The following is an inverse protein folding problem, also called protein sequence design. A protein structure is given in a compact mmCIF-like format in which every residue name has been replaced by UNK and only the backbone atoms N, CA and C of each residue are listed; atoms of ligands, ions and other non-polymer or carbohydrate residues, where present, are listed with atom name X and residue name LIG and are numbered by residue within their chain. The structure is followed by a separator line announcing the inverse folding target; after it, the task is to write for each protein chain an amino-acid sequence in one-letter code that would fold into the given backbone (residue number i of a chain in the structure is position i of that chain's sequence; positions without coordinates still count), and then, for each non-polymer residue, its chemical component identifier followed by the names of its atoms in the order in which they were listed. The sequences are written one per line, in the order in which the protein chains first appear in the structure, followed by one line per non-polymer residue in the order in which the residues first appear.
data_IF_893942789007
#
_entry.id   IF_893942789007
#
_cell.length_a   1.000
_cell.length_b   1.000
_cell.length_c   1.000
_cell.angle_alpha   90.00
_cell.angle_beta   90.00
_cell.angle_gamma   90.00
#
_symmetry.space_group_name_H-M   'P 1'
#
loop_
_entity.id
_entity.type
_entity.pdbx_description
1 polymer ?
#
# COMPACT_ATOMS: atom_id res chain seq x y z
N UNK A 1 -14.51 8.24 3.87
CA UNK A 1 -13.83 8.31 2.67
C UNK A 1 -14.59 7.66 1.62
N UNK A 2 -14.17 8.07 0.41
CA UNK A 2 -15.26 7.87 -0.82
C UNK A 2 -14.10 7.40 -1.65
N UNK A 3 -14.26 6.33 -2.18
CA UNK A 3 -13.25 5.94 -3.40
C UNK A 3 -13.59 5.66 -5.16
N UNK A 4 -13.37 6.29 -5.57
CA UNK A 4 -13.98 6.30 -7.21
C UNK A 4 -12.91 5.73 -8.00
N UNK A 5 -13.67 4.89 -8.67
CA UNK A 5 -12.56 4.02 -9.54
C UNK A 5 -12.93 3.58 -10.80
N UNK A 6 -12.38 3.91 -11.39
CA UNK A 6 -11.99 4.27 -13.09
C UNK A 6 -11.51 2.86 -14.15
N UNK A 7 -11.70 2.19 -15.15
CA UNK A 7 -10.82 1.78 -15.53
C UNK A 7 -9.65 2.48 -16.87
N UNK A 8 -8.33 2.36 -17.07
CA UNK A 8 -7.55 3.47 -17.52
C UNK A 8 -7.56 3.01 -18.63
N UNK A 9 -8.71 3.29 -19.07
CA UNK A 9 -8.76 3.38 -21.18
C UNK A 9 -8.07 4.37 -21.57
N UNK A 10 -7.14 5.13 -21.30
CA UNK A 10 -6.63 6.00 -22.12
C UNK A 10 -5.14 6.24 -22.15
N UNK A 11 -4.57 4.61 -21.44
CA UNK A 11 -2.87 4.30 -21.72
C UNK A 11 -2.99 2.57 -21.65
N UNK A 12 -1.99 2.59 -20.92
CA UNK A 12 -1.55 1.02 -21.03
C UNK A 12 -2.44 0.06 -20.24
N UNK A 13 -3.53 0.19 -20.30
CA UNK A 13 -4.15 -0.83 -19.20
C UNK A 13 -4.05 -0.60 -17.84
N UNK A 14 -5.24 -0.64 -17.04
CA UNK A 14 -4.53 -0.50 -15.54
C UNK A 14 -6.45 0.27 -14.76
N UNK A 15 -5.80 0.53 -13.48
CA UNK A 15 -7.09 1.61 -12.66
C UNK A 15 -6.52 2.68 -12.78
N UNK A 16 -7.25 3.89 -12.32
CA UNK A 16 -7.45 5.51 -11.89
C UNK A 16 -8.56 4.89 -10.25
N UNK A 17 -7.46 5.58 -9.60
CA UNK A 17 -8.81 5.81 -8.19
C UNK A 17 -8.11 7.10 -7.82
N UNK A 18 -9.49 7.33 -7.49
CA UNK A 18 -9.96 9.01 -6.76
C UNK A 18 -10.30 9.07 -5.49
N UNK A 19 -9.72 9.25 -4.60
CA UNK A 19 -9.58 9.21 -3.40
C UNK A 19 -9.74 10.53 -2.69
N UNK A 20 -11.33 10.66 -1.90
CA UNK A 20 -11.89 11.37 -1.40
C UNK A 20 -12.11 11.43 0.30
N UNK A 21 -11.42 12.49 0.93
CA UNK A 21 -11.82 12.39 2.50
C UNK A 21 -12.21 12.99 3.00
N UNK A 22 -13.38 13.15 4.04
CA UNK A 22 -14.43 14.45 4.12
C UNK A 22 -13.38 15.24 5.15
N UNK A 23 -13.48 16.54 4.67
CA UNK A 23 -12.94 17.32 5.88
C UNK A 23 -11.14 17.81 5.38
N UNK A 24 -11.37 17.30 4.20
CA UNK A 24 -10.06 17.67 3.23
C UNK A 24 -9.70 18.49 1.75
N UNK A 25 -11.13 18.38 1.97
CA UNK A 25 -11.81 19.68 0.56
C UNK A 25 -11.25 21.02 0.59
N UNK A 26 -10.47 20.89 -1.08
CA UNK A 26 -11.13 20.78 -2.16
C UNK A 26 -10.35 19.56 -3.12
N UNK A 27 -9.08 18.75 -2.83
CA UNK A 27 -8.14 18.23 -3.41
C UNK A 27 -9.02 16.31 -2.85
N UNK A 28 -9.66 16.21 -4.13
CA UNK A 28 -9.14 14.44 -3.94
C UNK A 28 -8.19 14.30 -4.79
N UNK A 29 -7.64 13.32 -4.10
CA UNK A 29 -5.96 12.70 -4.90
C UNK A 29 -6.50 11.44 -5.63
N UNK A 30 -5.99 11.67 -7.29
CA UNK A 30 -5.97 11.18 -8.21
C UNK A 30 -4.70 10.20 -8.27
N UNK A 31 -4.89 8.90 -8.43
CA UNK A 31 -3.80 8.35 -8.43
C UNK A 31 -3.66 7.14 -9.37
N UNK A 32 -2.66 6.80 -10.14
CA UNK A 32 -2.88 5.81 -11.54
C UNK A 32 -2.21 4.74 -10.88
N UNK A 33 -3.06 3.53 -11.25
CA UNK A 33 -2.51 1.97 -11.11
C UNK A 33 -2.26 1.34 -12.15
N UNK A 34 -1.04 1.27 -12.82
CA UNK A 34 -0.86 0.87 -14.06
C UNK A 34 -0.90 -0.92 -13.82
N UNK A 35 -1.60 -1.57 -14.69
CA UNK A 35 -1.59 -3.12 -14.47
C UNK A 35 -2.27 -3.11 -13.36
N UNK A 36 -3.23 -3.10 -12.23
CA UNK A 36 -3.53 -2.88 -11.42
C UNK A 36 -5.31 -3.06 -11.97
N UNK A 37 -6.18 -4.42 -11.51
CA UNK A 37 -7.29 -3.77 -11.56
C UNK A 37 -8.22 -3.25 -10.68
N UNK A 38 -9.42 -2.82 -10.92
CA UNK A 38 -10.17 -1.73 -10.28
C UNK A 38 -10.49 -2.33 -8.45
N UNK A 39 -10.87 -3.54 -8.78
CA UNK A 39 -11.04 -4.53 -7.88
C UNK A 39 -10.36 -4.65 -6.57
N UNK A 40 -8.71 -4.86 -7.22
CA UNK A 40 -7.77 -5.02 -6.57
C UNK A 40 -7.44 -4.09 -6.15
N UNK A 41 -7.09 -2.56 -6.55
CA UNK A 41 -6.87 -1.39 -5.72
C UNK A 41 -8.55 -1.35 -4.58
N UNK A 42 -9.56 -1.28 -5.27
CA UNK A 42 -10.40 -1.30 -3.93
C UNK A 42 -10.56 -1.81 -2.70
N UNK A 43 -9.88 -3.62 -3.43
CA UNK A 43 -9.59 -4.42 -2.51
C UNK A 43 -8.64 -3.96 -1.18
N UNK A 44 -7.56 -3.36 -1.89
CA UNK A 44 -6.34 -3.24 -1.19
C UNK A 44 -6.91 -1.69 -0.07
N UNK A 45 -7.86 -1.18 -0.70
CA UNK A 45 -7.53 0.47 0.10
C UNK A 45 -8.99 -0.16 1.51
N UNK A 46 -9.89 -0.87 1.08
CA UNK A 46 -10.80 -1.60 1.97
C UNK A 46 -9.72 -2.28 2.78
N UNK A 47 -9.57 -3.02 2.77
CA UNK A 47 -8.64 -4.31 3.63
C UNK A 47 -7.75 -2.82 4.56
N UNK A 48 -6.78 -2.01 3.99
CA UNK A 48 -6.29 -0.97 4.89
C UNK A 48 -6.94 -0.44 5.94
N UNK A 49 -8.28 -0.34 5.80
CA UNK A 49 -9.05 0.14 6.83
C UNK A 49 -10.03 -0.12 7.81
N UNK A 50 -9.59 -1.82 7.31
CA UNK A 50 -9.83 -3.11 8.22
C UNK A 50 -9.59 -2.94 9.81
N UNK A 51 -10.72 -3.66 10.35
CA UNK A 51 -9.86 -3.56 11.99
C UNK A 51 -9.03 -4.40 12.14
N UNK A 52 -8.05 -4.42 13.53
CA UNK A 52 -7.17 -5.29 13.41
C UNK A 52 -6.39 -4.35 14.66
N UNK A 53 -5.02 -4.96 14.52
CA UNK A 53 -3.99 -5.02 15.59
C UNK A 53 -3.02 -3.58 15.29
N UNK A 54 -3.10 -3.13 14.45
CA UNK A 54 -3.08 -1.67 14.27
C UNK A 54 -3.96 -1.30 13.51
N UNK A 55 -5.06 -0.30 13.59
CA UNK A 55 -5.79 0.23 12.95
C UNK A 55 -5.50 1.65 12.45
N UNK A 56 -6.02 1.93 11.07
CA UNK A 56 -5.31 3.26 10.34
C UNK A 56 -7.01 3.91 10.39
N UNK A 57 -6.89 5.32 10.26
CA UNK A 57 -8.11 5.97 9.17
C UNK A 57 -7.61 6.10 7.90
N UNK A 58 -8.82 7.00 7.71
CA UNK A 58 -8.78 7.50 6.30
C UNK A 58 -7.48 8.87 6.07
N UNK A 59 -7.26 9.43 7.31
CA UNK A 59 -6.81 10.78 7.01
C UNK A 59 -5.16 9.88 6.72
N UNK A 60 -4.67 8.74 7.78
CA UNK A 60 -3.98 8.22 7.46
C UNK A 60 -2.96 8.16 6.48
N UNK A 61 -4.37 7.07 5.41
CA UNK A 61 -4.23 6.51 4.16
C UNK A 61 -3.86 7.93 3.00
N UNK A 62 -4.59 8.78 3.17
CA UNK A 62 -4.74 10.24 2.62
C UNK A 62 -3.17 10.73 2.60
N UNK A 63 -2.54 10.74 4.05
CA UNK A 63 -1.57 11.58 4.30
C UNK A 63 -0.55 11.13 3.21
N UNK A 64 -0.36 9.74 2.86
CA UNK A 64 0.78 8.64 1.89
C UNK A 64 0.61 9.37 0.82
N UNK A 65 -0.49 9.22 0.58
CA UNK A 65 -1.35 9.46 -1.26
C UNK A 65 -0.57 10.57 -2.08
N UNK A 66 -0.12 10.44 -3.25
CA UNK A 66 0.64 11.53 -3.73
C UNK A 66 -0.05 13.12 -4.23
N UNK A 67 0.36 14.19 -4.20
CA UNK A 67 -0.88 15.34 -4.10
C UNK A 67 -1.52 15.44 -5.35
N UNK A 68 -0.75 15.32 -6.19
CA UNK A 68 -1.74 15.52 -7.89
C UNK A 68 -1.10 14.22 -8.65
N UNK A 69 -2.05 13.28 -9.63
CA UNK A 69 -1.29 12.66 -10.87
C UNK A 69 -0.21 11.71 -10.28
N UNK A 70 -0.54 10.84 -9.61
CA UNK A 70 0.74 9.85 -9.10
C UNK A 70 0.52 8.56 -9.30
N UNK A 71 1.62 8.07 -9.07
CA UNK A 71 1.40 6.75 -10.01
C UNK A 71 1.48 5.56 -8.91
N UNK A 72 0.63 4.44 -8.37
CA UNK A 72 0.17 3.58 -7.61
C UNK A 72 0.88 2.46 -7.90
N UNK A 73 2.01 1.69 -7.28
CA UNK A 73 2.29 0.32 -7.88
C UNK A 73 1.73 -0.28 -6.23
N UNK A 74 1.17 -1.44 -6.80
CA UNK A 74 0.72 -2.87 -5.57
C UNK A 74 1.34 -3.76 -6.31
N UNK A 75 1.54 -4.25 -5.00
CA UNK A 75 2.36 -5.70 -5.11
C UNK A 75 1.89 -5.97 -3.80
N UNK A 76 1.75 -7.35 -4.07
CA UNK A 76 1.61 -8.88 -2.98
C UNK A 76 2.96 -9.82 -2.77
N UNK A 77 2.85 -9.89 -1.50
CA UNK A 77 3.82 -10.17 -1.10
C UNK A 77 3.62 -11.67 -0.40
N UNK A 78 4.56 -13.06 0.20
CA UNK A 78 3.97 -14.14 1.12
C UNK A 78 3.87 -13.42 2.74
N UNK A 79 2.50 -13.50 3.87
CA UNK A 79 2.73 -13.23 5.01
C UNK A 79 4.21 -13.61 5.60
N UNK A 80 5.23 -12.69 6.03
CA UNK A 80 6.73 -13.05 6.38
C UNK A 80 6.32 -13.78 7.75
N UNK A 81 6.80 -15.26 7.98
CA UNK A 81 7.01 -15.80 8.45
C UNK A 81 8.09 -16.28 9.62
N UNK A 82 9.03 -15.88 8.76
CA UNK A 82 10.43 -16.15 9.01
C UNK A 82 11.42 -15.00 8.60
N UNK A 83 13.18 -14.61 9.15
CA UNK A 83 13.83 -13.63 8.66
C UNK A 83 13.96 -13.89 7.43
N UNK A 84 14.37 -14.64 6.60
CA UNK A 84 14.58 -14.77 5.23
C UNK A 84 13.16 -14.50 4.27
N UNK A 85 12.23 -14.69 4.64
CA UNK A 85 10.37 -14.10 3.98
C UNK A 85 11.00 -12.67 3.99
N UNK A 86 11.63 -11.62 4.64
CA UNK A 86 11.81 -10.63 4.81
C UNK A 86 12.76 -10.41 3.88
N UNK A 87 14.25 -10.74 3.97
CA UNK A 87 15.05 -10.78 2.90
C UNK A 87 14.63 -10.76 1.25
N UNK A 88 13.41 -11.64 1.13
CA UNK A 88 12.31 -11.94 -0.31
C UNK A 88 12.14 -10.70 -0.50
N UNK A 89 11.32 -10.33 0.60
CA UNK A 89 10.61 -9.07 0.03
C UNK A 89 11.17 -7.76 -0.01
N UNK A 90 12.13 -7.58 0.79
CA UNK A 90 13.44 -6.67 0.46
C UNK A 90 14.07 -6.39 -0.84
N UNK A 91 14.63 -7.59 -1.61
CA UNK A 91 15.03 -7.78 -2.39
C UNK A 91 13.81 -7.42 -3.46
N UNK A 92 12.28 -7.91 -3.67
CA UNK A 92 11.73 -7.66 -4.75
C UNK A 92 11.70 -6.39 -4.46
N UNK A 93 11.31 -5.80 -3.27
CA UNK A 93 10.71 -4.56 -3.23
C UNK A 93 12.13 -3.23 -3.92
N UNK A 94 12.99 -3.63 -3.58
CA UNK A 94 14.14 -2.94 -4.42
C UNK A 94 14.24 -3.10 -5.53
N UNK A 95 13.42 -4.10 -6.38
CA UNK A 95 13.54 -4.90 -7.86
C UNK A 95 12.35 -3.60 -8.10
N UNK A 96 11.07 -3.36 -7.61
CA UNK A 96 9.97 -1.93 -7.93
C UNK A 96 10.71 -0.87 -7.75
N UNK A 97 10.69 -0.61 -6.68
CA UNK A 97 11.47 0.78 -6.37
C UNK A 97 12.22 1.35 -7.69
N UNK A 98 13.36 0.14 -7.70
CA UNK A 98 14.29 1.05 -9.31
C UNK A 98 13.59 0.63 -10.32
N UNK A 99 12.27 0.03 -10.63
CA UNK A 99 11.22 0.38 -12.05
C UNK A 99 10.70 1.31 -11.77
N UNK A 100 10.19 1.50 -11.18
CA UNK A 100 9.24 2.92 -10.55
C UNK A 100 10.14 4.01 -10.58
N UNK A 101 11.28 4.08 -9.99
CA UNK A 101 11.96 5.49 -9.77
C UNK A 101 11.55 5.62 -8.75
N UNK A 102 12.25 7.38 -8.44
CA UNK A 102 11.50 7.75 -6.98
C UNK A 102 10.12 7.50 -5.94
N UNK A 103 10.38 6.55 -5.28
CA UNK A 103 9.16 6.37 -4.49
C UNK A 103 8.98 7.55 -3.23
N UNK A 104 8.20 8.89 -3.46
CA UNK A 104 7.77 9.44 -2.08
C UNK A 104 6.99 8.89 -0.76
N UNK A 105 6.52 7.79 -0.98
CA UNK A 105 5.66 6.93 0.48
C UNK A 105 4.75 6.12 -0.21
N UNK A 106 4.41 5.20 0.78
CA UNK A 106 4.63 3.93 1.28
C UNK A 106 3.09 3.47 2.07
N UNK A 107 2.09 2.74 1.56
CA UNK A 107 1.00 2.02 2.33
C UNK A 107 1.04 0.62 2.42
N UNK A 108 1.60 -0.25 3.21
CA UNK A 108 1.51 -1.67 3.58
C UNK A 108 0.38 -2.41 4.59
N UNK A 109 -0.46 -3.24 3.94
CA UNK A 109 -1.52 -3.92 4.71
C UNK A 109 -0.83 -5.42 4.42
N UNK A 110 -0.60 -5.26 6.54
CA UNK A 110 -0.46 -6.52 6.71
C UNK A 110 -0.94 -7.65 7.36
N UNK A 111 -1.97 -8.15 6.61
CA UNK A 111 -3.03 -9.26 7.70
C UNK A 111 -2.47 -9.88 8.74
N UNK A 112 -2.81 -9.83 9.65
CA UNK A 112 -2.23 -10.52 11.28
C UNK A 112 -3.37 -11.82 11.21
N UNK A 113 -2.47 -13.25 11.74
CA UNK A 113 -3.01 -14.28 11.76
C UNK A 113 -2.48 -15.01 13.27
N UNK A 114 -2.59 -15.53 13.46
CA UNK A 114 -1.90 -16.20 14.80
C UNK A 114 -0.49 -16.29 14.80
N UNK A 115 0.31 -16.13 13.60
CA UNK A 115 1.62 -16.55 13.39
C UNK A 115 2.33 -14.86 13.35
N UNK A 116 1.88 -14.20 13.64
CA UNK A 116 1.79 -12.33 13.64
C UNK A 116 2.31 -11.57 14.57
N UNK A 117 3.39 -11.18 15.07
CA UNK A 117 3.65 -10.75 16.52
C UNK A 117 3.95 -9.04 16.11
N UNK A 118 4.00 -8.26 17.09
CA UNK A 118 4.46 -6.61 16.84
C UNK A 118 5.58 -6.50 15.98
N UNK A 119 6.48 -7.76 16.55
CA UNK A 119 7.93 -7.31 15.89
C UNK A 119 7.79 -8.25 14.62
N UNK A 120 7.06 -8.46 14.17
CA UNK A 120 6.88 -8.76 12.67
C UNK A 120 6.25 -7.67 12.20
N UNK A 121 5.45 -7.09 12.96
CA UNK A 121 5.29 -5.17 12.12
C UNK A 121 6.42 -4.46 12.14
N UNK A 122 7.08 -4.10 13.41
CA UNK A 122 8.27 -3.71 13.38
C UNK A 122 9.37 -3.84 12.46
N UNK A 123 9.47 -4.94 12.07
CA UNK A 123 10.36 -5.87 11.03
C UNK A 123 10.12 -5.23 9.60
N UNK A 124 8.64 -5.45 9.04
CA UNK A 124 7.94 -5.32 7.71
C UNK A 124 8.22 -3.80 7.97
N UNK A 125 7.73 -3.07 8.95
CA UNK A 125 7.90 -1.34 8.96
C UNK A 125 9.57 -1.46 8.72
N UNK A 126 10.44 -1.74 9.43
CA UNK A 126 11.87 -0.97 9.03
C UNK A 126 12.28 -1.82 7.48
N UNK A 127 11.99 -2.44 6.89
CA UNK A 127 12.27 -3.33 5.86
C UNK A 127 11.96 -2.26 4.43
N UNK A 128 10.79 -2.15 4.93
CA UNK A 128 9.95 -0.92 3.94
C UNK A 128 10.63 0.09 3.62
N UNK A 129 10.90 1.24 4.88
CA UNK A 129 11.96 2.23 5.19
C UNK A 129 12.97 1.96 4.50
N UNK A 130 13.87 1.31 4.94
CA UNK A 130 15.31 1.05 4.52
C UNK A 130 14.87 1.47 2.88
N UNK A 131 13.94 1.11 1.86
CA UNK A 131 13.90 0.82 0.54
C UNK A 131 13.20 2.16 -0.24
N UNK A 132 12.83 2.79 0.78
CA UNK A 132 12.15 4.47 0.32
C UNK A 132 13.02 5.18 0.40
N UNK A 133 13.17 6.44 -0.35
CA UNK A 133 14.14 7.51 -0.26
C UNK A 133 13.97 8.58 1.49
N UNK A 134 15.01 9.05 1.59
CA UNK A 134 14.79 9.62 2.44
C UNK A 134 14.17 10.98 2.84
N UNK A 135 12.91 10.32 4.25
CA UNK A 135 11.73 11.88 4.23
C UNK A 135 10.86 10.98 3.33
N UNK A 136 10.55 10.14 2.86
CA UNK A 136 9.27 9.40 2.77
C UNK A 136 8.37 8.89 3.73
N UNK A 137 7.18 9.18 3.29
CA UNK A 137 6.27 8.49 4.60
C UNK A 137 6.34 7.41 4.15
N UNK A 138 5.56 6.75 5.94
CA UNK A 138 5.44 5.58 5.57
C UNK A 138 3.93 5.31 6.38
N UNK A 139 2.59 4.20 5.86
CA UNK A 139 1.89 4.16 6.90
C UNK A 139 1.24 2.82 6.86
N UNK A 140 1.10 1.50 8.07
CA UNK A 140 1.25 0.59 8.05
C UNK A 140 -0.18 0.31 8.88
N UNK A 141 -1.46 -0.49 7.83
CA UNK A 141 -2.30 -1.06 8.52
C UNK A 141 -1.97 -2.76 8.63
N UNK A 142 -2.52 -3.20 9.90
CA UNK A 142 -2.41 -4.42 10.52
C UNK A 142 -3.82 -5.12 11.03
N UNK A 143 -4.59 -5.03 9.94
CA UNK A 143 -6.19 -5.77 9.82
C UNK A 143 -5.85 -7.23 9.98
N UNK A 144 -7.24 -7.84 10.37
CA UNK A 144 -7.10 -9.06 11.13
C UNK A 144 -7.17 -9.71 9.72
N UNK A 145 -6.75 -10.85 10.19
CA UNK A 145 -6.84 -11.60 8.90
C UNK A 145 -8.24 -12.66 8.08
N UNK A 146 -8.95 -12.57 7.00
CA UNK A 146 -9.82 -13.29 6.43
C UNK A 146 -9.77 -14.18 6.27
N UNK A 147 -8.59 -14.70 5.40
CA UNK A 147 -7.83 -16.24 5.44
C UNK A 147 -6.80 -16.80 5.84
N UNK A 148 -6.55 -18.05 6.30
CA UNK A 148 -5.34 -18.36 6.30
C UNK A 148 -4.29 -18.20 5.51
N UNK A 149 -2.98 -17.21 6.13
CA UNK A 149 -2.16 -17.37 4.87
C UNK A 149 -2.47 -16.23 3.91
N UNK A 150 -2.94 -15.07 4.31
CA UNK A 150 -3.74 -13.83 3.14
C UNK A 150 -2.13 -13.28 2.98
N UNK A 151 -1.96 -12.84 1.95
CA UNK A 151 -0.77 -11.80 1.63
C UNK A 151 -0.43 -10.59 2.07
N UNK A 152 0.48 -10.43 2.23
CA UNK A 152 0.60 -8.54 2.47
C UNK A 152 0.90 -7.96 1.53
N UNK A 153 -0.09 -6.99 1.06
CA UNK A 153 0.17 -6.01 -0.10
C UNK A 153 0.76 -4.60 0.54
N UNK A 154 1.60 -4.51 -0.65
CA UNK A 154 2.11 -3.23 -0.29
C UNK A 154 1.88 -2.49 -1.64
N UNK A 155 1.56 -0.48 -0.95
CA UNK A 155 1.40 -0.23 -2.58
C UNK A 155 2.80 1.59 -2.46
N UNK A 156 3.30 1.33 -3.13
CA UNK A 156 4.08 2.30 -3.37
C UNK A 156 3.73 3.67 -3.83
N UNK A 157 3.64 4.62 -4.26
CA UNK A 157 3.53 5.72 -4.06
C UNK A 157 4.70 6.72 -4.81
N UNK A 158 4.48 7.17 -6.08
CA UNK A 158 5.32 8.12 -6.82
C UNK A 158 4.64 9.34 -7.39
N UNK A 159 5.39 10.22 -8.22
CA UNK A 159 4.97 11.29 -8.86
C UNK A 159 4.80 11.11 -10.12
#
# INVERSE_FOLDING_TARGET
MSLRLEDDRDGLGGSIAEVHVDGHEPRAKRIRFPRAHSSEVAGFFQRALSPGMMGIDAADVFSVLPASRGVGVLVEYPAPRAQRDMEDVERYLATQVSRCGPVSSALVVLPVDATVTPATVDRVAQSVTRNLSEGSDLVLAAPLSITDGEPMSICLFGE
#
